data_IF_234799303079
#
_entry.id   IF_234799303079
#
_cell.length_a   1.000
_cell.length_b   1.000
_cell.length_c   1.000
_cell.angle_alpha   90.00
_cell.angle_beta   90.00
_cell.angle_gamma   90.00
#
_symmetry.space_group_name_H-M   'P 1'
#
loop_
_entity.id
_entity.type
_entity.pdbx_description
1 polymer ?
#
# COMPACT_ATOMS: atom_id res chain seq x y z
N UNK A 1 -13.06 5.79 3.45
CA UNK A 1 -13.21 5.87 4.63
C UNK A 1 -13.74 5.14 5.55
N UNK A 2 -15.30 4.62 4.63
CA UNK A 2 -16.11 3.86 5.95
C UNK A 2 -15.89 2.35 6.28
N UNK A 3 -15.18 1.56 5.35
CA UNK A 3 -14.89 0.51 5.94
C UNK A 3 -13.91 0.32 6.75
N UNK A 4 -12.66 1.49 7.11
CA UNK A 4 -11.78 1.85 7.65
C UNK A 4 -11.85 1.96 8.87
N UNK A 5 -12.96 2.87 9.09
CA UNK A 5 -13.56 3.48 10.27
C UNK A 5 -14.24 2.30 11.06
N UNK A 6 -14.71 1.45 10.42
CA UNK A 6 -15.73 0.61 10.96
C UNK A 6 -14.93 -0.66 11.52
N UNK A 7 -13.72 -0.82 10.51
CA UNK A 7 -13.20 -1.69 11.16
C UNK A 7 -12.07 -1.68 12.00
N UNK A 8 -11.26 0.01 12.52
CA UNK A 8 -11.11 0.41 13.29
C UNK A 8 -11.92 0.10 14.08
N UNK A 9 -13.06 0.80 14.58
CA UNK A 9 -13.82 0.92 15.49
C UNK A 9 -14.11 -0.81 16.05
N UNK A 10 -14.20 -1.80 15.42
CA UNK A 10 -14.71 -2.94 15.24
C UNK A 10 -13.60 -3.87 16.32
N UNK A 11 -12.48 -3.63 15.80
CA UNK A 11 -11.32 -4.64 16.65
C UNK A 11 -10.22 -3.68 17.25
N UNK A 12 -10.94 -2.40 18.10
CA UNK A 12 -9.73 -1.64 18.87
C UNK A 12 -10.36 -2.08 19.78
N UNK A 13 -9.19 -2.69 21.16
CA UNK A 13 -9.93 -2.92 22.79
C UNK A 13 -8.72 -1.88 23.24
N UNK A 14 -9.53 -1.22 24.32
CA UNK A 14 -8.64 -0.73 25.74
C UNK A 14 -7.74 -1.87 25.96
N UNK A 15 -6.34 -1.14 26.54
CA UNK A 15 -5.41 -1.99 27.22
C UNK A 15 -4.91 -3.69 26.50
N UNK A 16 -5.42 -3.47 25.23
CA UNK A 16 -5.06 -4.74 24.26
C UNK A 16 -5.95 -6.37 24.13
N UNK A 17 -7.18 -5.63 25.06
CA UNK A 17 -8.25 -6.65 25.48
C UNK A 17 -7.92 -8.13 25.74
N UNK A 18 -8.60 -9.52 26.01
CA UNK A 18 -8.27 -10.27 26.18
C UNK A 18 -6.90 -11.14 25.89
N UNK A 19 -6.55 -11.11 24.87
CA UNK A 19 -5.46 -11.31 24.20
C UNK A 19 -4.19 -10.45 24.85
N UNK A 20 -4.49 -9.46 25.34
CA UNK A 20 -3.49 -8.38 25.99
C UNK A 20 -2.39 -7.91 25.16
N UNK A 21 -2.90 -7.64 23.20
CA UNK A 21 -2.23 -6.94 22.52
C UNK A 21 -2.66 -5.87 22.05
N UNK A 22 -1.70 -4.88 22.23
CA UNK A 22 -2.06 -3.33 21.78
C UNK A 22 -2.15 -3.00 20.73
N UNK A 23 -3.02 -2.41 20.48
CA UNK A 23 -3.05 -1.53 19.18
C UNK A 23 -2.77 -0.40 19.05
N UNK A 24 -1.83 -0.83 18.29
CA UNK A 24 -0.78 0.60 18.38
C UNK A 24 -1.01 1.53 16.73
N UNK A 25 -1.16 2.62 16.80
CA UNK A 25 -1.22 3.44 15.74
C UNK A 25 -0.31 2.96 14.76
N UNK A 26 -1.01 3.09 13.53
CA UNK A 26 0.11 2.89 11.98
C UNK A 26 1.24 4.04 12.41
N UNK A 27 2.05 3.12 11.74
CA UNK A 27 3.75 3.62 11.87
C UNK A 27 3.15 4.57 10.64
N UNK A 28 3.84 5.98 10.31
CA UNK A 28 3.93 6.92 9.28
C UNK A 28 5.02 6.63 8.11
N UNK A 29 5.75 5.33 8.59
CA UNK A 29 6.43 5.26 7.60
C UNK A 29 6.29 3.69 7.37
N UNK A 30 5.45 2.81 7.50
CA UNK A 30 4.88 1.56 7.18
C UNK A 30 4.92 1.73 5.68
N UNK A 31 5.38 0.94 5.02
CA UNK A 31 5.91 0.77 3.12
C UNK A 31 4.52 0.26 3.18
N UNK A 32 3.44 0.64 2.94
CA UNK A 32 1.74 0.17 1.83
C UNK A 32 1.93 0.78 0.77
N UNK A 33 2.80 1.69 0.44
CA UNK A 33 2.99 2.56 -0.66
C UNK A 33 3.65 1.56 -1.89
N UNK A 34 4.47 0.72 -1.23
CA UNK A 34 6.01 -0.05 -1.98
C UNK A 34 4.69 -1.81 -1.99
N UNK A 35 4.22 -2.17 -0.70
CA UNK A 35 3.10 -3.21 -0.65
C UNK A 35 2.03 -3.22 -1.95
N UNK A 36 1.63 -1.87 -2.34
CA UNK A 36 0.84 -1.98 -3.16
C UNK A 36 1.28 -1.62 -4.31
N UNK A 37 2.62 -1.26 -5.06
CA UNK A 37 2.91 -1.62 -5.95
C UNK A 37 3.20 -2.63 -6.68
N UNK A 38 4.24 -3.17 -5.70
CA UNK A 38 4.37 -4.47 -5.84
C UNK A 38 3.67 -5.53 -6.43
N UNK A 39 2.44 -5.18 -5.63
CA UNK A 39 1.22 -6.01 -6.05
C UNK A 39 0.26 -5.97 -7.18
N UNK A 40 0.17 -4.29 -7.72
CA UNK A 40 -0.19 -3.56 -9.19
C UNK A 40 1.00 -4.40 -9.97
N UNK A 41 1.58 -4.26 -9.87
CA UNK A 41 3.22 -4.41 -10.88
C UNK A 41 3.07 -6.01 -11.03
N UNK A 42 2.84 -6.53 -10.37
CA UNK A 42 3.02 -8.55 -10.33
C UNK A 42 1.31 -9.27 -10.68
N UNK A 43 0.48 -8.54 -10.62
CA UNK A 43 -0.80 -8.81 -10.79
C UNK A 43 -2.28 -8.05 -11.68
N UNK A 44 -1.98 -6.92 -11.88
CA UNK A 44 -2.37 -5.63 -12.45
C UNK A 44 -1.76 -4.85 -12.44
N UNK A 45 -1.17 -4.85 -13.65
CA UNK A 45 0.02 -3.70 -13.98
C UNK A 45 -0.60 -2.11 -14.59
N UNK A 46 -1.80 -2.81 -15.51
CA UNK A 46 -2.81 -2.16 -16.45
C UNK A 46 -3.17 -0.78 -15.17
N UNK A 47 -3.74 -1.40 -13.57
CA UNK A 47 -3.89 -0.62 -12.55
C UNK A 47 -3.28 0.82 -12.12
N UNK A 48 -1.78 0.29 -12.38
CA UNK A 48 -0.63 1.08 -11.83
C UNK A 48 -0.68 2.37 -11.62
N UNK A 49 -0.55 2.80 -12.94
CA UNK A 49 -0.93 4.15 -13.46
C UNK A 49 -2.27 5.16 -12.40
N UNK A 50 -3.13 4.74 -12.72
CA UNK A 50 -4.44 4.84 -11.68
C UNK A 50 -4.19 5.56 -10.55
N UNK A 51 -3.73 4.50 -10.08
CA UNK A 51 -3.06 4.49 -8.61
C UNK A 51 -1.71 5.47 -7.86
N UNK A 52 -1.17 5.54 -8.94
CA UNK A 52 0.02 6.38 -9.14
C UNK A 52 -0.37 7.94 -8.83
N UNK A 53 -1.64 7.90 -9.41
CA UNK A 53 -2.53 9.36 -9.82
C UNK A 53 -2.49 9.82 -8.69
N UNK A 54 -4.18 8.75 -8.25
CA UNK A 54 -4.39 8.96 -7.08
C UNK A 54 -3.28 9.31 -5.49
N UNK A 55 -2.16 8.69 -5.47
CA UNK A 55 -1.79 9.28 -4.77
C UNK A 55 -0.89 10.35 -4.91
N UNK A 56 -0.65 10.81 -6.08
CA UNK A 56 -0.66 12.48 -6.60
C UNK A 56 1.16 12.43 -6.76
N UNK A 57 1.75 10.78 -7.25
CA UNK A 57 3.05 11.08 -7.72
C UNK A 57 3.48 12.13 -8.35
N UNK A 58 4.06 13.01 -8.88
CA UNK A 58 4.92 13.90 -9.67
C UNK A 58 5.14 13.17 -11.12
N UNK A 59 5.00 13.47 -11.94
CA UNK A 59 5.40 13.02 -13.52
C UNK A 59 4.62 11.22 -13.48
N UNK A 60 3.53 10.76 -13.06
CA UNK A 60 3.11 9.38 -12.76
C UNK A 60 3.15 8.83 -13.98
N UNK A 61 3.16 9.45 -15.56
CA UNK A 61 3.77 8.32 -16.59
C UNK A 61 5.40 8.31 -16.65
N UNK A 62 6.11 8.96 -16.31
CA UNK A 62 7.46 8.72 -16.26
C UNK A 62 7.94 7.24 -14.88
N UNK A 63 7.14 8.17 -14.18
CA UNK A 63 7.54 6.70 -12.57
C UNK A 63 7.18 5.44 -13.12
N UNK A 64 5.87 5.18 -13.76
CA UNK A 64 5.25 4.40 -13.83
C UNK A 64 6.48 3.36 -14.80
N UNK A 65 6.85 3.92 -15.97
CA UNK A 65 7.95 3.21 -16.74
C UNK A 65 8.74 3.08 -16.06
N UNK A 66 9.36 3.75 -15.27
CA UNK A 66 11.11 3.92 -14.68
C UNK A 66 10.63 2.43 -13.52
N UNK A 67 9.49 2.27 -13.22
CA UNK A 67 9.31 1.21 -12.06
C UNK A 67 8.93 0.01 -12.45
N UNK A 68 8.30 -0.13 -13.67
CA UNK A 68 7.60 -1.39 -14.37
C UNK A 68 9.31 -1.92 -15.27
N UNK A 69 10.31 -0.67 -15.34
CA UNK A 69 11.49 -1.18 -15.86
C UNK A 69 12.34 -2.45 -14.75
N UNK A 70 12.37 -1.60 -14.08
CA UNK A 70 13.00 -2.32 -12.84
C UNK A 70 12.86 -3.73 -12.32
N UNK A 71 11.32 -3.69 -12.30
CA UNK A 71 10.42 -4.68 -11.91
C UNK A 71 10.79 -6.08 -12.83
N UNK A 72 10.91 -5.65 -14.44
CA UNK A 72 10.96 -6.44 -15.01
C UNK A 72 12.64 -6.93 -15.13
N UNK A 73 13.64 -6.00 -15.10
CA UNK A 73 15.00 -6.17 -14.65
C UNK A 73 15.22 -7.20 -13.32
N UNK A 74 14.27 -7.27 -12.64
CA UNK A 74 14.74 -8.39 -11.20
C UNK A 74 14.39 -9.65 -11.80
N UNK A 75 13.11 -9.50 -12.48
CA UNK A 75 12.61 -11.13 -12.74
C UNK A 75 13.17 -11.84 -13.86
N UNK A 76 13.96 -11.07 -14.38
CA UNK A 76 14.95 -11.80 -15.67
C UNK A 76 16.72 -12.29 -15.30
N UNK A 77 16.83 -11.79 -13.48
CA UNK A 77 17.85 -12.65 -12.98
C UNK A 77 17.26 -13.57 -12.12
#
# INVERSE_FOLDING_TARGET
MHYILKKQVKYTEPDGGKDNIVNLAPKINFPIGHLIEYYLLSKRPNDLLEYVKKIRIPGPNKYVKEIEKIFSEIQES
#
